data_IF_307657430850
#
_entry.id   IF_307657430850
#
_cell.length_a   1.000
_cell.length_b   1.000
_cell.length_c   1.000
_cell.angle_alpha   90.00
_cell.angle_beta   90.00
_cell.angle_gamma   90.00
#
_symmetry.space_group_name_H-M   'P 1'
#
loop_
_entity.id
_entity.type
_entity.pdbx_description
1 polymer ?
#
# COMPACT_ATOMS: atom_id res chain seq x y z
N UNK A 1 1.71 0.53 22.59
CA UNK A 1 2.50 0.41 20.98
C UNK A 1 1.33 1.26 19.93
N UNK A 2 1.52 1.55 18.93
CA UNK A 2 0.76 2.44 17.65
C UNK A 2 0.55 1.06 17.16
N UNK A 3 -0.45 1.61 16.57
CA UNK A 3 -1.10 0.68 15.61
C UNK A 3 -0.04 0.85 14.16
N UNK A 4 -0.15 0.15 13.09
CA UNK A 4 0.55 0.24 11.83
C UNK A 4 -0.52 0.98 11.01
N UNK A 5 -0.40 2.13 10.42
CA UNK A 5 -1.70 2.82 9.78
C UNK A 5 -1.58 2.91 8.59
N UNK A 6 -2.46 1.85 7.81
CA UNK A 6 -3.01 1.91 6.18
C UNK A 6 -3.55 2.81 5.75
N UNK A 7 -3.16 3.21 4.56
CA UNK A 7 -4.16 3.71 3.45
C UNK A 7 -4.43 2.85 2.47
N UNK A 8 -5.29 2.82 1.31
CA UNK A 8 -5.17 2.25 0.63
C UNK A 8 -5.91 2.66 -0.47
N UNK A 9 -5.36 2.81 -1.96
CA UNK A 9 -6.30 2.91 -3.01
C UNK A 9 -6.24 1.12 -3.83
N UNK A 10 -7.82 0.86 -4.41
CA UNK A 10 -8.08 -0.13 -4.94
C UNK A 10 -9.27 -0.14 -5.34
N UNK A 11 -9.44 -1.15 -6.24
CA UNK A 11 -10.43 -1.03 -7.36
C UNK A 11 -9.96 -2.57 -7.78
N UNK A 12 -11.11 -3.78 -8.23
CA UNK A 12 -12.44 -3.21 -7.80
C UNK A 12 -12.53 -3.27 -6.45
N UNK A 13 -14.45 -2.93 -6.16
CA UNK A 13 -14.34 -2.82 -4.86
C UNK A 13 -14.13 -4.30 -4.14
N UNK A 14 -14.30 -5.51 -4.18
CA UNK A 14 -14.26 -6.50 -4.18
C UNK A 14 -12.68 -6.60 -3.79
N UNK A 15 -11.68 -5.74 -4.76
CA UNK A 15 -10.38 -6.16 -4.01
C UNK A 15 -10.33 -5.09 -3.18
N UNK A 16 -10.75 -4.08 -2.61
CA UNK A 16 -10.86 -3.88 -1.97
C UNK A 16 -11.46 -4.11 -0.49
N UNK A 17 -12.41 -4.79 -0.56
CA UNK A 17 -12.82 -5.59 0.69
C UNK A 17 -12.37 -6.70 1.38
N UNK A 18 -11.32 -7.41 0.08
CA UNK A 18 -10.50 -8.42 0.44
C UNK A 18 -9.07 -7.71 1.21
N UNK A 19 -8.36 -6.63 0.74
CA UNK A 19 -7.66 -5.76 1.82
C UNK A 19 -8.06 -5.42 2.64
N UNK A 20 -9.20 -4.34 3.04
CA UNK A 20 -9.86 -4.21 4.24
C UNK A 20 -9.72 -5.34 5.39
N UNK A 21 -10.45 -6.64 4.84
CA UNK A 21 -10.83 -7.40 5.72
C UNK A 21 -9.39 -8.35 6.12
N UNK A 22 -7.97 -8.41 5.18
CA UNK A 22 -7.32 -8.61 5.77
C UNK A 22 -5.99 -7.68 6.67
N UNK A 23 -6.19 -6.34 6.78
CA UNK A 23 -6.01 -5.36 7.48
C UNK A 23 -6.73 -6.02 8.99
N UNK A 24 -7.77 -5.05 8.62
CA UNK A 24 -8.46 -5.20 10.34
C UNK A 24 -8.64 -6.18 11.05
N UNK A 25 -8.26 -7.53 10.45
CA UNK A 25 -7.97 -8.61 11.38
C UNK A 25 -7.25 -8.72 12.26
N UNK A 26 -6.17 -7.91 11.81
CA UNK A 26 -4.68 -7.77 12.75
C UNK A 26 -4.98 -6.34 13.68
N UNK A 27 -4.14 -7.16 14.95
CA UNK A 27 -4.54 -6.72 16.04
C UNK A 27 -4.41 -4.91 16.18
N UNK A 28 -2.82 -5.40 15.49
CA UNK A 28 -1.64 -4.29 15.39
C UNK A 28 -1.47 -3.44 13.94
N UNK A 29 -2.61 -3.56 13.39
CA UNK A 29 -3.09 -2.78 12.20
C UNK A 29 -4.41 -2.00 12.37
N UNK A 30 -4.29 -0.76 11.54
CA UNK A 30 -5.82 0.07 11.43
C UNK A 30 -5.73 0.50 9.87
N UNK A 31 -6.62 0.04 9.04
CA UNK A 31 -7.41 1.09 7.86
C UNK A 31 -7.60 2.49 8.46
N UNK A 32 -7.07 3.42 8.16
CA UNK A 32 -6.92 5.03 8.50
C UNK A 32 -7.60 5.59 6.83
N UNK A 33 -8.06 5.05 6.24
CA UNK A 33 -8.45 5.54 4.87
C UNK A 33 -8.50 4.52 3.67
N UNK A 34 -9.35 5.00 2.80
CA UNK A 34 -9.80 3.99 1.14
C UNK A 34 -9.84 5.52 0.22
N UNK A 35 -9.02 5.18 -0.89
CA UNK A 35 -9.05 6.36 -2.13
C UNK A 35 -9.32 5.44 -3.44
N UNK A 36 -10.25 6.04 -3.86
CA UNK A 36 -10.85 5.47 -5.21
C UNK A 36 -9.77 5.27 -6.48
N UNK A 37 -9.09 6.27 -6.72
CA UNK A 37 -8.31 6.58 -7.56
C UNK A 37 -6.76 7.26 -6.59
N UNK A 38 -5.91 6.42 -7.22
CA UNK A 38 -4.51 6.37 -6.61
C UNK A 38 -3.67 8.26 -6.32
N UNK A 39 -4.32 8.34 -7.48
CA UNK A 39 -4.09 10.12 -7.53
C UNK A 39 -4.45 10.89 -6.52
N UNK A 40 -5.64 10.50 -5.83
CA UNK A 40 -6.16 10.84 -4.47
C UNK A 40 -5.51 11.12 -3.11
N UNK A 41 -4.48 10.13 -3.48
CA UNK A 41 -3.75 9.42 -2.25
C UNK A 41 -2.68 10.96 -2.13
N UNK A 42 -2.01 11.50 -3.06
CA UNK A 42 -1.93 12.98 -2.68
C UNK A 42 -2.31 14.11 -2.06
N UNK A 43 -3.77 14.33 -2.03
CA UNK A 43 -4.23 14.65 -1.06
C UNK A 43 -4.96 14.40 0.57
N UNK A 44 -4.95 12.81 0.52
CA UNK A 44 -5.52 12.42 1.67
C UNK A 44 -4.49 11.64 2.31
N UNK A 45 -2.85 12.21 1.69
CA UNK A 45 -1.56 11.52 2.75
C UNK A 45 -1.48 12.86 3.49
N UNK A 46 -1.85 14.44 2.86
CA UNK A 46 -1.59 15.56 3.86
C UNK A 46 -1.58 16.03 4.81
N UNK A 47 -2.97 15.19 5.44
CA UNK A 47 -3.39 15.50 6.17
C UNK A 47 -3.78 14.55 7.43
N UNK A 48 -2.88 13.04 6.64
CA UNK A 48 -3.23 11.80 7.36
C UNK A 48 -1.46 11.12 7.59
N UNK A 49 -1.21 11.27 9.17
CA UNK A 49 -0.18 10.04 9.20
C UNK A 49 -0.50 8.77 8.98
N UNK A 50 0.17 8.17 7.75
CA UNK A 50 0.28 6.81 7.24
C UNK A 50 1.79 6.05 7.28
N UNK A 51 1.56 4.84 7.65
CA UNK A 51 2.89 3.58 7.64
C UNK A 51 3.11 3.31 6.49
N UNK A 52 2.13 2.72 5.94
CA UNK A 52 1.88 2.12 4.76
C UNK A 52 0.67 2.29 3.70
N UNK A 53 1.18 2.71 2.27
CA UNK A 53 0.23 2.64 1.48
C UNK A 53 0.09 1.48 0.44
N UNK A 54 -1.58 1.01 0.44
CA UNK A 54 -1.35 -0.24 -0.54
C UNK A 54 -1.97 0.52 -2.03
N UNK A 55 -1.45 0.32 -3.01
CA UNK A 55 -2.18 0.27 -4.36
C UNK A 55 -2.49 -0.58 -5.26
N UNK A 56 -3.83 -0.44 -6.45
CA UNK A 56 -3.99 -2.13 -7.12
C UNK A 56 -4.28 -1.05 -7.58
N UNK A 57 -3.21 -0.90 -8.84
CA UNK A 57 -3.53 -0.38 -10.09
C UNK A 57 -4.46 -1.07 -11.04
N UNK A 58 -5.35 -0.25 -11.64
CA UNK A 58 -5.90 -0.93 -12.46
C UNK A 58 -5.75 -1.68 -14.08
N UNK A 59 -4.63 -0.99 -14.72
CA UNK A 59 -4.13 -1.24 -15.78
C UNK A 59 -2.71 -1.56 -15.08
N UNK A 60 -1.75 -2.95 -15.23
CA UNK A 60 -0.21 -2.97 -14.93
C UNK A 60 0.87 -2.52 -15.54
N UNK A 61 0.72 -1.45 -16.23
CA UNK A 61 1.70 -0.51 -17.22
C UNK A 61 2.33 0.34 -16.39
N UNK A 62 3.43 -0.07 -15.55
CA UNK A 62 4.69 0.45 -15.12
C UNK A 62 4.21 0.88 -13.54
N UNK A 63 5.10 1.09 -12.53
CA UNK A 63 4.70 2.18 -11.56
C UNK A 63 4.44 2.86 -11.90
N UNK A 64 3.01 3.19 -10.88
CA UNK A 64 2.29 4.68 -10.69
C UNK A 64 3.11 5.57 -10.58
N UNK A 65 3.26 6.81 -11.80
CA UNK A 65 3.59 7.42 -11.66
C UNK A 65 4.21 8.70 -10.03
N UNK A 66 3.01 8.58 -9.37
CA UNK A 66 3.03 9.15 -7.97
C UNK A 66 3.81 8.32 -7.08
N UNK A 67 4.11 7.38 -6.84
CA UNK A 67 5.21 6.56 -5.87
C UNK A 67 6.37 7.61 -5.69
N UNK A 68 7.04 7.85 -6.69
CA UNK A 68 8.32 9.04 -6.32
C UNK A 68 7.17 10.13 -5.36
N UNK A 69 6.05 10.74 -6.14
CA UNK A 69 6.01 12.08 -5.50
C UNK A 69 5.85 11.62 -3.73
N UNK A 70 4.62 10.60 -3.61
CA UNK A 70 4.57 10.50 -2.34
C UNK A 70 5.29 9.71 -1.57
N UNK A 71 6.36 9.66 -1.76
CA UNK A 71 7.81 9.36 -0.89
C UNK A 71 8.72 10.02 -0.87
N UNK A 72 8.81 11.10 -1.75
CA UNK A 72 9.45 12.61 -1.64
C UNK A 72 8.64 13.42 -0.32
N UNK A 73 7.20 13.14 -0.29
CA UNK A 73 6.60 14.07 0.61
C UNK A 73 6.31 13.53 1.84
N UNK A 74 6.61 11.91 1.71
CA UNK A 74 6.04 11.30 2.87
C UNK A 74 7.66 10.25 3.13
N UNK A 75 8.94 10.30 3.43
CA UNK A 75 9.69 9.63 3.20
C UNK A 75 10.37 8.38 4.05
N UNK A 76 9.20 8.28 4.89
CA UNK A 76 9.38 6.95 5.92
C UNK A 76 8.21 6.05 6.01
N UNK A 77 7.28 6.62 5.11
CA UNK A 77 6.07 5.30 4.23
C UNK A 77 6.52 4.22 3.57
N UNK A 78 6.02 3.83 3.75
CA UNK A 78 6.43 2.18 2.81
C UNK A 78 5.00 2.36 1.93
N UNK A 79 5.39 1.89 0.07
CA UNK A 79 4.46 1.57 -0.79
C UNK A 79 4.40 0.39 -1.22
N UNK A 80 3.08 -0.43 -1.05
CA UNK A 80 3.02 -1.85 -1.88
C UNK A 80 1.97 -1.52 -2.71
N UNK A 81 2.57 -2.15 -3.90
CA UNK A 81 1.64 -2.49 -5.14
C UNK A 81 1.48 -3.56 -5.52
N UNK A 82 -0.06 -3.67 -5.57
CA UNK A 82 -0.52 -5.50 -5.61
C UNK A 82 -0.59 -5.11 -6.89
N UNK A 83 -0.56 -5.98 -7.78
CA UNK A 83 -0.98 -5.64 -9.30
C UNK A 83 -1.79 -7.47 -9.41
N UNK A 84 -2.93 -7.50 -9.81
CA UNK A 84 -3.69 -8.34 -9.88
C UNK A 84 -3.46 -9.80 -11.40
N UNK A 85 -2.70 -8.98 -12.19
CA UNK A 85 -2.09 -9.27 -13.81
C UNK A 85 -0.72 -10.24 -13.27
N UNK A 86 -0.10 -10.14 -12.50
CA UNK A 86 1.95 -10.24 -12.54
C UNK A 86 1.54 -10.70 -11.00
N UNK A 87 0.62 -11.21 -10.46
CA UNK A 87 0.78 -12.02 -8.86
C UNK A 87 1.80 -11.93 -8.06
N UNK A 88 1.64 -10.57 -8.42
CA UNK A 88 2.99 -9.88 -7.41
C UNK A 88 2.72 -8.64 -6.69
N UNK A 89 3.83 -8.63 -5.41
CA UNK A 89 4.06 -7.44 -4.82
C UNK A 89 5.24 -6.48 -5.23
N UNK A 90 4.95 -5.18 -5.74
CA UNK A 90 5.87 -4.43 -5.35
C UNK A 90 6.10 -3.45 -4.51
N UNK A 91 7.08 -2.99 -3.60
CA UNK A 91 7.66 -2.35 -2.35
C UNK A 91 8.52 -1.24 -2.92
N UNK A 92 8.27 -0.19 -2.42
CA UNK A 92 8.86 1.31 -2.91
C UNK A 92 9.34 1.87 -1.47
N UNK A 93 10.09 2.20 -0.93
CA UNK A 93 10.62 3.09 0.17
C UNK A 93 11.65 3.78 -0.25
N UNK A 94 12.07 5.30 0.33
CA UNK A 94 12.93 6.09 0.42
C UNK A 94 14.07 5.68 0.53
N UNK A 95 15.36 5.90 -0.18
CA UNK A 95 16.43 5.43 -0.55
C UNK A 95 16.82 3.88 -0.35
N UNK A 96 15.67 2.97 -0.70
CA UNK A 96 16.34 1.73 -1.12
C UNK A 96 15.77 1.56 -2.29
N UNK A 97 16.33 0.14 -3.20
CA UNK A 97 15.92 0.00 -3.93
C UNK A 97 14.25 -0.79 -4.36
N UNK A 98 13.38 -0.30 -5.58
CA UNK A 98 12.50 -1.27 -5.22
C UNK A 98 12.23 -2.60 -5.54
N UNK A 99 11.54 -3.50 -4.19
CA UNK A 99 11.74 -4.79 -4.26
C UNK A 99 10.64 -5.46 -4.80
N UNK A 100 10.85 -6.69 -5.35
CA UNK A 100 9.63 -7.54 -5.83
C UNK A 100 9.33 -8.67 -5.52
N UNK A 101 7.99 -9.23 -4.62
CA UNK A 101 7.65 -10.38 -4.69
C UNK A 101 7.12 -11.30 -5.54
N UNK A 102 7.54 -12.19 -5.75
CA UNK A 102 6.12 -13.18 -6.78
C UNK A 102 5.33 -14.38 -5.98
N UNK A 103 4.23 -14.38 -6.47
CA UNK A 103 3.14 -14.75 -6.00
C UNK A 103 2.81 -14.65 -4.71
N UNK A 104 2.71 -13.52 -3.70
CA UNK A 104 2.84 -13.91 -2.25
C UNK A 104 1.63 -13.89 -1.74
N UNK A 105 2.01 -14.83 -0.80
CA UNK A 105 0.55 -15.32 -0.03
C UNK A 105 0.23 -13.93 0.90
N UNK A 106 -1.05 -14.15 2.09
CA UNK A 106 -1.89 -13.22 2.72
C UNK A 106 -1.02 -12.60 3.30
N UNK A 107 -0.30 -13.58 4.01
CA UNK A 107 0.60 -13.72 5.39
C UNK A 107 1.96 -13.03 4.46
N UNK A 108 2.82 -13.18 3.44
CA UNK A 108 3.76 -12.37 3.13
C UNK A 108 3.61 -11.20 3.22
N UNK A 109 2.15 -10.88 2.82
CA UNK A 109 2.07 -9.48 2.22
C UNK A 109 1.78 -8.57 3.85
N UNK A 110 1.24 -9.29 4.81
CA UNK A 110 0.83 -8.83 6.23
C UNK A 110 2.80 -8.29 6.90
N UNK A 111 3.54 -9.46 6.52
CA UNK A 111 4.70 -9.76 7.17
C UNK A 111 5.30 -8.29 6.55
N UNK A 112 5.03 -8.06 5.47
CA UNK A 112 5.73 -6.66 4.61
C UNK A 112 5.32 -5.24 5.33
N UNK A 113 3.89 -5.26 5.27
CA UNK A 113 3.54 -4.77 6.50
C UNK A 113 4.23 -4.13 8.06
N UNK A 114 4.35 -5.54 8.85
CA UNK A 114 4.82 -5.55 9.54
C UNK A 114 5.99 -4.68 9.82
N UNK A 115 7.05 -5.26 8.77
CA UNK A 115 8.25 -4.81 9.07
C UNK A 115 8.46 -3.31 7.76
N UNK A 116 7.79 -2.27 7.87
CA UNK A 116 8.03 -1.30 6.96
C UNK A 116 8.70 -0.37 7.71
N UNK A 117 9.63 -0.41 9.17
CA UNK A 117 10.49 0.03 9.51
C UNK A 117 11.83 0.15 9.00
#
# INVERSE_FOLDING_TARGET
MSKIKVMFSSRPKLLSDIIRNMIERQSDMIVVGEVIDPIELIFALRDTDVDVVIITPHKANGEPRICGQLLKENPKMRILILTGESESVHIYQSGSRPEKIERPTEQIIIDVIRNHN
#
